data_IF_454493503808
#
_entry.id   IF_454493503808
#
_cell.length_a   1.000
_cell.length_b   1.000
_cell.length_c   1.000
_cell.angle_alpha   90.00
_cell.angle_beta   90.00
_cell.angle_gamma   90.00
#
_symmetry.space_group_name_H-M   'P 1'
#
loop_
_entity.id
_entity.type
_entity.pdbx_description
1 polymer ?
#
# COMPACT_ATOMS: atom_id res chain seq x y z
N UNK A 1 20.28 28.41 42.74
CA UNK A 1 20.62 28.57 44.29
C UNK A 1 21.35 29.60 44.79
N UNK A 2 19.90 30.40 45.54
CA UNK A 2 20.71 31.57 46.43
C UNK A 2 20.12 31.39 47.55
N UNK A 3 20.50 31.09 48.69
CA UNK A 3 19.91 31.40 50.01
C UNK A 3 19.80 32.74 50.54
N UNK A 4 18.52 33.09 50.89
CA UNK A 4 18.20 33.97 51.33
C UNK A 4 18.00 34.19 53.17
N UNK A 5 19.08 34.06 53.59
CA UNK A 5 18.73 34.21 55.21
C UNK A 5 18.30 35.81 55.81
N UNK A 6 17.30 35.63 56.78
CA UNK A 6 16.69 36.56 57.28
C UNK A 6 16.81 36.24 59.07
N UNK A 7 17.63 37.07 59.85
CA UNK A 7 18.01 37.00 61.49
C UNK A 7 17.06 37.28 61.60
N UNK A 8 16.85 36.97 62.69
CA UNK A 8 15.98 37.32 63.93
C UNK A 8 16.27 38.27 65.14
N UNK A 9 15.83 39.25 65.14
CA UNK A 9 15.98 40.27 66.19
C UNK A 9 15.20 39.96 67.26
N UNK A 10 15.87 39.82 68.36
CA UNK A 10 15.05 39.79 69.67
C UNK A 10 14.81 40.87 70.29
N UNK A 11 13.74 41.36 70.72
CA UNK A 11 13.35 42.85 71.37
C UNK A 11 13.43 42.20 72.87
N UNK A 12 14.31 43.10 73.83
CA UNK A 12 14.62 43.16 74.88
C UNK A 12 13.66 44.22 75.65
N UNK A 13 12.42 43.44 76.51
CA UNK A 13 11.57 44.38 77.38
C UNK A 13 11.89 44.55 78.40
N UNK A 14 12.45 45.62 79.00
CA UNK A 14 12.93 45.51 80.52
C UNK A 14 11.94 45.43 81.64
N UNK A 15 11.97 44.26 82.62
CA UNK A 15 11.81 44.45 83.60
C UNK A 15 11.58 46.01 84.24
N UNK A 16 10.56 46.78 84.83
CA UNK A 16 10.85 47.38 86.09
C UNK A 16 10.43 46.65 87.38
N UNK A 17 11.32 47.03 88.19
CA UNK A 17 11.35 46.32 89.41
C UNK A 17 11.53 47.39 90.46
N UNK A 18 10.67 47.03 91.78
CA UNK A 18 11.47 47.89 93.31
C UNK A 18 10.94 49.33 93.30
N UNK A 19 9.79 49.42 94.12
CA UNK A 19 8.85 50.37 95.17
C UNK A 19 9.51 49.78 96.25
N UNK A 20 10.39 49.95 97.21
CA UNK A 20 10.59 49.42 98.70
C UNK A 20 9.69 50.51 99.94
N UNK A 21 8.86 49.83 100.13
CA UNK A 21 7.88 49.99 101.14
C UNK A 21 8.51 50.12 102.76
N UNK A 22 8.85 50.95 103.47
CA UNK A 22 9.28 51.10 104.82
C UNK A 22 7.99 50.38 105.63
N UNK A 23 9.20 49.58 106.63
CA UNK A 23 7.97 48.96 108.13
C UNK A 23 7.50 50.33 109.00
N UNK A 24 6.49 50.03 108.61
CA UNK A 24 6.31 51.17 110.15
C UNK A 24 5.89 50.42 111.92
N UNK A 25 6.92 50.73 112.22
CA UNK A 25 6.93 50.01 113.75
C UNK A 25 5.87 50.91 114.46
N UNK A 26 4.47 50.46 114.36
CA UNK A 26 3.55 50.99 115.93
C UNK A 26 3.43 49.91 116.43
N UNK A 27 4.15 50.03 118.10
CA UNK A 27 4.11 49.35 119.27
C UNK A 27 2.55 49.52 119.89
N UNK A 28 1.84 48.29 119.32
CA UNK A 28 0.36 48.67 120.06
C UNK A 28 0.22 47.98 121.71
N UNK A 29 0.35 48.72 122.75
CA UNK A 29 -0.09 47.89 124.04
C UNK A 29 -0.97 47.59 124.05
N UNK A 30 -1.40 46.31 124.07
CA UNK A 30 -2.49 45.53 124.47
C UNK A 30 -3.10 45.98 125.88
N UNK A 31 -4.39 46.17 126.28
CA UNK A 31 -4.88 46.22 127.73
C UNK A 31 -5.27 44.55 127.89
N UNK A 32 -5.02 44.57 129.11
CA UNK A 32 -5.34 42.86 129.54
C UNK A 32 -6.57 42.81 129.36
N UNK A 33 -7.02 40.84 129.18
CA UNK A 33 -7.96 40.57 128.99
C UNK A 33 -9.20 40.91 130.07
N UNK A 34 -9.99 41.65 130.50
CA UNK A 34 -11.27 41.41 131.38
C UNK A 34 -11.65 39.76 130.81
N UNK A 35 -11.98 39.04 131.45
CA UNK A 35 -12.80 37.98 131.75
C UNK A 35 -13.75 37.60 130.20
N UNK A 36 -13.13 37.40 129.49
CA UNK A 36 -14.75 37.73 127.77
C UNK A 36 -14.96 35.88 128.35
N UNK A 37 -16.05 36.46 128.62
CA UNK A 37 -17.47 35.55 128.16
C UNK A 37 -16.92 34.31 127.42
N UNK A 38 -16.86 33.11 128.14
CA UNK A 38 -16.42 31.77 127.18
C UNK A 38 -17.38 31.23 126.20
N UNK A 39 -18.70 31.46 126.31
CA UNK A 39 -19.59 31.84 125.29
C UNK A 39 -19.66 32.48 124.30
N UNK A 40 -19.95 31.51 122.99
CA UNK A 40 -19.77 32.11 121.75
C UNK A 40 -20.71 33.37 121.43
N UNK A 41 -20.19 34.45 120.59
CA UNK A 41 -20.57 35.15 120.60
C UNK A 41 -21.93 35.88 119.76
N UNK A 42 -22.36 34.60 119.43
CA UNK A 42 -23.81 34.58 118.52
C UNK A 42 -25.13 34.32 119.91
N UNK A 43 -25.70 35.26 119.83
CA UNK A 43 -27.21 35.69 119.95
C UNK A 43 -27.79 34.49 120.53
N UNK A 44 -28.16 33.87 122.07
CA UNK A 44 -28.65 32.60 121.95
C UNK A 44 -27.76 31.50 121.63
N UNK A 45 -26.91 31.36 121.32
CA UNK A 45 -25.65 29.70 121.67
C UNK A 45 -25.56 29.97 122.80
N UNK A 46 -25.17 28.55 123.12
CA UNK A 46 -25.08 28.40 124.35
C UNK A 46 -23.66 27.61 124.68
N UNK A 47 -22.89 27.05 123.33
CA UNK A 47 -21.83 26.37 123.00
C UNK A 47 -20.55 27.59 123.44
N UNK A 48 -19.91 27.30 123.77
CA UNK A 48 -18.16 27.74 124.27
C UNK A 48 -17.78 27.58 123.27
N UNK A 49 -16.96 29.03 122.94
CA UNK A 49 -16.05 29.51 121.71
C UNK A 49 -14.96 28.60 121.33
N UNK A 50 -14.64 28.51 120.45
CA UNK A 50 -13.23 27.70 120.10
C UNK A 50 -12.02 28.05 119.91
N UNK A 51 -10.97 28.16 120.80
CA UNK A 51 -9.48 28.51 120.78
C UNK A 51 -9.53 30.27 120.88
N UNK A 52 -9.01 30.52 120.27
CA UNK A 52 -8.59 32.21 119.68
C UNK A 52 -9.93 32.67 118.85
N UNK A 53 -11.11 32.35 118.39
CA UNK A 53 -12.25 32.59 117.75
C UNK A 53 -13.36 32.86 118.94
N UNK A 54 -13.95 34.02 118.15
CA UNK A 54 -15.23 34.67 118.72
C UNK A 54 -16.33 33.95 118.95
N UNK A 55 -16.26 32.95 118.22
CA UNK A 55 -17.31 31.78 117.47
C UNK A 55 -16.96 30.37 118.10
N UNK A 56 -17.80 29.77 118.48
CA UNK A 56 -18.04 27.99 118.52
C UNK A 56 -17.80 27.34 117.61
N UNK A 57 -17.50 26.29 117.79
CA UNK A 57 -17.14 25.00 116.39
C UNK A 57 -18.63 24.70 115.54
N UNK A 58 -19.82 25.20 115.80
CA UNK A 58 -20.39 25.02 115.26
C UNK A 58 -20.96 26.38 114.35
N UNK A 59 -20.51 27.54 115.02
CA UNK A 59 -20.44 28.95 114.10
C UNK A 59 -19.17 29.49 113.49
N UNK A 60 -18.07 29.06 113.89
CA UNK A 60 -16.81 28.59 113.00
C UNK A 60 -16.65 28.91 111.42
N UNK A 61 -15.73 28.69 110.79
CA UNK A 61 -15.77 28.53 109.45
C UNK A 61 -15.16 27.11 109.51
N UNK A 62 -15.25 26.38 108.60
CA UNK A 62 -14.36 25.22 108.77
C UNK A 62 -13.20 24.96 107.76
N UNK A 63 -12.77 26.04 107.41
CA UNK A 63 -11.25 26.11 106.67
C UNK A 63 -10.38 26.16 107.59
N UNK A 64 -9.40 24.83 108.04
CA UNK A 64 -8.16 25.14 109.04
C UNK A 64 -7.79 26.43 109.15
N UNK A 65 -7.84 27.05 110.01
CA UNK A 65 -6.68 28.67 110.82
C UNK A 65 -7.45 30.10 110.35
N UNK A 66 -9.13 29.98 109.93
CA UNK A 66 -9.90 30.93 109.88
C UNK A 66 -10.82 30.80 110.79
N UNK A 67 -10.43 31.82 112.01
CA UNK A 67 -12.01 32.29 112.97
C UNK A 67 -12.96 33.06 112.92
N UNK A 68 -13.03 33.42 111.69
CA UNK A 68 -14.00 34.30 111.12
C UNK A 68 -15.74 33.41 111.16
N UNK A 69 -16.68 34.07 111.23
CA UNK A 69 -17.86 33.11 111.37
C UNK A 69 -18.56 32.90 110.12
N UNK A 70 -19.42 31.91 110.07
CA UNK A 70 -19.55 31.34 108.75
C UNK A 70 -20.69 32.19 108.41
N UNK A 71 -20.81 32.74 106.56
CA UNK A 71 -21.35 33.75 106.07
C UNK A 71 -23.09 33.59 106.57
N UNK A 72 -23.63 32.58 106.47
CA UNK A 72 -24.65 32.25 106.30
C UNK A 72 -24.86 31.55 107.95
N UNK A 73 -25.01 32.28 109.25
CA UNK A 73 -24.74 31.25 110.21
C UNK A 73 -26.16 30.66 110.37
N UNK A 74 -27.29 30.98 109.98
CA UNK A 74 -28.93 30.62 110.30
C UNK A 74 -28.95 29.25 109.54
N UNK A 75 -28.01 28.75 108.04
CA UNK A 75 -28.38 28.23 107.75
C UNK A 75 -27.48 27.13 107.95
N UNK A 76 -27.62 25.33 108.54
CA UNK A 76 -27.13 24.26 108.58
C UNK A 76 -26.18 23.97 107.53
N UNK A 77 -26.32 24.39 106.63
CA UNK A 77 -25.67 24.12 104.95
C UNK A 77 -24.38 24.53 104.91
N UNK A 78 -24.52 25.85 105.49
CA UNK A 78 -23.28 26.96 105.61
C UNK A 78 -22.26 26.56 106.55
N UNK A 79 -20.55 26.28 105.58
CA UNK A 79 -19.80 25.76 106.39
C UNK A 79 -18.69 26.20 106.72
N UNK A 80 -18.23 27.19 105.39
CA UNK A 80 -17.56 28.31 105.72
C UNK A 80 -18.02 29.91 105.91
N UNK A 81 -16.78 30.96 105.76
CA UNK A 81 -17.08 32.50 106.17
C UNK A 81 -17.17 32.80 104.53
N UNK A 82 -17.70 33.85 104.31
CA UNK A 82 -17.65 35.04 103.21
C UNK A 82 -16.66 34.69 101.81
N UNK A 83 -15.04 34.61 102.81
CA UNK A 83 -13.93 34.72 102.07
C UNK A 83 -13.66 33.19 101.85
N UNK A 84 -14.25 32.00 102.12
CA UNK A 84 -13.51 31.14 101.74
C UNK A 84 -15.06 30.04 101.75
N UNK A 85 -16.48 30.68 101.54
CA UNK A 85 -17.38 30.14 100.57
C UNK A 85 -17.50 30.47 99.20
N UNK A 86 -17.81 29.38 98.70
CA UNK A 86 -18.31 29.77 97.31
C UNK A 86 -19.09 31.13 96.96
N UNK A 87 -18.60 32.03 95.95
CA UNK A 87 -19.35 33.28 95.20
C UNK A 87 -20.96 33.26 94.95
N UNK A 88 -20.63 32.03 94.64
CA UNK A 88 -22.12 31.44 93.80
C UNK A 88 -23.31 31.12 94.41
N UNK A 89 -24.50 32.05 94.30
CA UNK A 89 -26.04 32.01 95.19
C UNK A 89 -26.47 30.58 95.34
N UNK A 90 -26.58 30.12 96.61
CA UNK A 90 -26.50 28.90 97.13
C UNK A 90 -25.72 27.84 97.13
N UNK A 91 -24.53 27.67 96.81
CA UNK A 91 -23.31 26.98 96.63
C UNK A 91 -22.70 27.17 98.13
N UNK A 92 -22.60 26.18 98.81
CA UNK A 92 -21.87 26.16 100.41
C UNK A 92 -20.55 25.20 100.72
N UNK A 93 -20.40 25.31 99.07
CA UNK A 93 -18.63 24.54 99.02
C UNK A 93 -17.67 25.12 99.07
N UNK A 94 -16.48 25.06 99.49
CA UNK A 94 -15.61 25.46 100.22
C UNK A 94 -15.16 26.40 98.29
N UNK A 95 -14.28 27.77 98.52
CA UNK A 95 -13.98 28.35 97.69
C UNK A 95 -12.24 27.62 97.44
N UNK A 96 -12.05 27.34 96.32
CA UNK A 96 -10.67 27.40 95.80
C UNK A 96 -9.52 28.03 95.08
N UNK A 97 -10.74 28.78 94.41
CA UNK A 97 -10.02 30.15 93.48
C UNK A 97 -10.03 31.56 93.99
N UNK A 98 -9.13 32.01 93.73
CA UNK A 98 -8.97 33.40 94.21
C UNK A 98 -9.60 34.56 94.39
N UNK A 99 -10.83 33.90 93.19
CA UNK A 99 -12.12 35.08 93.23
C UNK A 99 -13.58 34.51 93.70
N UNK A 100 -13.13 33.63 94.74
CA UNK A 100 -14.04 32.55 95.40
C UNK A 100 -14.70 31.85 94.82
N UNK A 101 -14.38 30.69 93.72
CA UNK A 101 -15.43 29.70 93.62
C UNK A 101 -15.28 28.26 93.75
N UNK A 102 -15.66 27.62 93.96
CA UNK A 102 -15.57 26.03 94.27
C UNK A 102 -15.00 25.63 93.11
N UNK A 103 -13.95 24.05 93.17
CA UNK A 103 -14.13 23.18 92.01
C UNK A 103 -15.57 23.45 91.04
N UNK A 104 -16.55 23.25 91.64
CA UNK A 104 -17.78 23.19 90.85
C UNK A 104 -18.42 24.19 90.02
N UNK A 105 -17.38 25.21 90.22
CA UNK A 105 -17.90 26.68 89.90
C UNK A 105 -16.73 27.05 88.48
N UNK A 106 -15.66 26.86 89.36
CA UNK A 106 -14.35 27.76 89.00
C UNK A 106 -14.16 27.23 87.92
N UNK A 107 -13.75 27.67 86.73
CA UNK A 107 -12.87 27.66 85.06
C UNK A 107 -11.75 26.65 85.77
N UNK A 108 -12.33 25.25 84.41
CA UNK A 108 -10.98 24.33 85.04
C UNK A 108 -10.17 24.39 83.99
N UNK A 109 -9.59 25.27 83.42
CA UNK A 109 -8.82 26.14 82.48
C UNK A 109 -7.84 26.68 83.86
N UNK A 110 -6.45 25.94 83.88
CA UNK A 110 -5.28 26.02 85.16
C UNK A 110 -5.44 27.83 86.10
N UNK A 111 -4.94 28.74 85.15
CA UNK A 111 -4.57 30.21 86.07
C UNK A 111 -6.21 30.88 86.42
N UNK A 112 -7.25 30.04 85.48
CA UNK A 112 -8.52 30.84 85.32
C UNK A 112 -9.11 30.84 86.68
N UNK A 113 -9.33 31.71 87.09
CA UNK A 113 -10.60 32.01 88.18
C UNK A 113 -11.68 32.66 88.00
N UNK A 114 -12.11 32.49 86.87
CA UNK A 114 -13.28 33.07 86.22
C UNK A 114 -14.33 32.20 86.56
N UNK A 115 -15.74 32.33 86.83
CA UNK A 115 -17.15 31.63 87.00
C UNK A 115 -16.96 30.57 85.53
N UNK A 116 -17.35 29.45 85.36
CA UNK A 116 -17.73 28.36 84.35
C UNK A 116 -19.11 29.22 83.86
N UNK A 117 -18.98 28.76 82.34
CA UNK A 117 -20.73 29.46 81.48
C UNK A 117 -21.31 28.62 81.65
N UNK A 118 -22.53 28.19 82.50
CA UNK A 118 -23.82 27.60 82.57
C UNK A 118 -23.45 25.99 82.92
N UNK A 119 -23.13 25.38 82.51
CA UNK A 119 -23.33 23.74 82.04
C UNK A 119 -21.56 23.29 81.84
N UNK A 120 -20.99 24.21 81.26
CA UNK A 120 -19.39 23.93 80.72
C UNK A 120 -18.93 23.88 81.89
N UNK A 121 -17.07 23.14 81.66
CA UNK A 121 -16.30 22.85 82.56
C UNK A 121 -15.17 24.79 82.76
N UNK A 122 -15.72 25.41 81.49
CA UNK A 122 -14.79 26.51 81.38
C UNK A 122 -15.64 27.47 81.45
N UNK A 123 -14.81 28.81 81.70
CA UNK A 123 -15.90 30.18 81.21
C UNK A 123 -16.18 30.26 80.07
N UNK A 124 -16.59 31.51 79.78
CA UNK A 124 -17.17 31.82 78.44
C UNK A 124 -15.97 31.99 77.64
N UNK A 125 -14.72 32.31 78.21
CA UNK A 125 -13.65 32.96 77.40
C UNK A 125 -12.92 31.56 76.78
N UNK A 126 -13.01 30.25 78.12
CA UNK A 126 -12.31 29.65 77.29
C UNK A 126 -13.22 28.05 77.00
N UNK A 127 -14.63 28.39 77.14
CA UNK A 127 -15.47 27.42 76.20
C UNK A 127 -15.22 27.68 75.01
N UNK A 128 -15.33 26.63 73.98
CA UNK A 128 -15.36 26.98 72.40
C UNK A 128 -16.53 27.47 72.18
N UNK A 129 -16.58 28.77 71.77
CA UNK A 129 -17.48 29.54 70.86
C UNK A 129 -18.53 28.82 70.54
N UNK A 130 -18.31 27.48 69.17
CA UNK A 130 -19.40 26.85 68.76
C UNK A 130 -20.89 26.60 69.94
N UNK A 131 -22.15 26.75 69.30
CA UNK A 131 -23.21 26.39 70.20
C UNK A 131 -23.35 24.80 70.69
N UNK A 132 -23.21 24.76 71.79
CA UNK A 132 -23.71 23.92 72.46
C UNK A 132 -22.28 22.64 72.76
N UNK A 133 -20.90 23.50 72.03
CA UNK A 133 -19.62 22.98 72.49
C UNK A 133 -19.56 22.99 74.02
N UNK A 134 -18.91 22.24 74.72
CA UNK A 134 -18.39 22.11 76.30
C UNK A 134 -16.94 22.22 76.55
N UNK A 135 -16.39 21.75 75.23
CA UNK A 135 -14.69 21.75 75.30
C UNK A 135 -14.24 22.68 75.74
N UNK A 136 -12.64 22.88 76.08
CA UNK A 136 -11.78 23.92 76.12
C UNK A 136 -11.55 24.12 74.72
N UNK A 137 -11.24 25.77 74.51
CA UNK A 137 -10.62 26.46 73.50
C UNK A 137 -9.51 26.47 73.01
N UNK A 138 -8.48 25.54 72.84
CA UNK A 138 -7.36 25.07 72.64
C UNK A 138 -6.68 26.32 71.92
N UNK A 139 -7.33 27.01 70.29
CA UNK A 139 -7.22 27.59 69.83
C UNK A 139 -7.41 29.33 69.89
N UNK A 140 -6.57 30.15 69.57
CA UNK A 140 -6.33 31.22 69.65
C UNK A 140 -7.93 32.37 69.42
N UNK A 141 -8.68 31.44 68.68
CA UNK A 141 -9.96 31.96 68.30
C UNK A 141 -11.35 31.45 68.94
N UNK A 142 -10.62 30.81 69.91
CA UNK A 142 -12.02 30.44 70.95
C UNK A 142 -12.85 29.38 70.47
N UNK A 143 -12.12 28.75 69.70
CA UNK A 143 -12.57 27.31 69.01
C UNK A 143 -11.74 26.40 69.85
N UNK A 144 -12.58 25.08 69.96
CA UNK A 144 -11.62 23.65 70.06
C UNK A 144 -11.18 23.00 69.11
N UNK A 145 -10.25 21.81 69.44
CA UNK A 145 -9.76 21.38 68.68
C UNK A 145 -10.52 20.84 67.15
N UNK A 146 -11.61 20.51 67.42
CA UNK A 146 -12.56 19.77 66.65
C UNK A 146 -13.91 21.06 65.80
N UNK A 147 -13.91 22.13 66.08
CA UNK A 147 -14.34 23.30 65.78
C UNK A 147 -12.98 24.37 65.00
N UNK A 148 -12.20 24.26 65.41
CA UNK A 148 -11.33 24.90 64.90
C UNK A 148 -10.76 24.40 63.40
N UNK A 149 -10.44 25.87 62.37
CA UNK A 149 -9.64 25.85 60.92
C UNK A 149 -8.30 24.21 61.16
N UNK A 150 -7.94 24.02 60.83
CA UNK A 150 -6.67 22.83 60.53
C UNK A 150 -5.67 24.13 60.17
N UNK A 151 -5.89 24.87 59.18
CA UNK A 151 -4.96 25.98 58.61
C UNK A 151 -4.65 26.48 58.97
N UNK A 152 -3.12 27.15 59.16
CA UNK A 152 -2.48 27.41 60.47
C UNK A 152 -3.55 28.99 60.18
N UNK A 153 -3.40 29.87 61.39
CA UNK A 153 -3.42 31.29 61.61
C UNK A 153 -5.18 31.28 61.02
N UNK A 154 -5.97 30.23 60.29
CA UNK A 154 -6.97 30.95 60.52
C UNK A 154 -8.22 31.11 61.87
N UNK A 155 -9.18 31.37 61.72
CA UNK A 155 -9.92 31.89 62.47
C UNK A 155 -10.88 31.72 62.05
N UNK A 156 -11.75 31.01 61.35
CA UNK A 156 -13.10 30.83 60.88
C UNK A 156 -13.16 29.57 61.48
N UNK A 157 -14.27 29.41 62.11
CA UNK A 157 -14.60 27.99 62.31
C UNK A 157 -14.99 26.86 61.24
N UNK A 158 -14.20 25.77 61.48
CA UNK A 158 -14.21 24.55 60.89
C UNK A 158 -16.31 24.34 60.45
N UNK A 159 -16.17 23.96 59.31
CA UNK A 159 -17.67 23.61 59.13
C UNK A 159 -17.90 22.22 59.51
N UNK A 160 -16.88 21.19 59.61
CA UNK A 160 -17.02 20.19 60.22
C UNK A 160 -17.90 19.63 61.37
N UNK A 161 -18.67 19.05 61.09
CA UNK A 161 -19.82 18.32 62.38
C UNK A 161 -19.05 16.82 62.01
N UNK A 162 -19.44 15.81 61.57
CA UNK A 162 -18.97 14.14 62.19
C UNK A 162 -18.31 13.83 60.82
N UNK A 163 -17.89 14.81 59.68
CA UNK A 163 -17.48 13.98 58.80
C UNK A 163 -16.08 14.56 58.77
N UNK A 164 -15.66 14.66 59.92
CA UNK A 164 -14.12 15.34 60.37
C UNK A 164 -13.39 16.25 59.39
N UNK A 165 -14.01 17.03 58.66
CA UNK A 165 -13.66 18.41 57.63
C UNK A 165 -13.13 19.45 58.89
N UNK A 166 -12.03 19.51 58.93
CA UNK A 166 -11.59 20.62 59.72
C UNK A 166 -10.97 21.81 59.12
N UNK A 167 -11.88 21.81 57.54
CA UNK A 167 -11.75 23.62 57.22
C UNK A 167 -12.69 24.32 57.35
N UNK A 168 -12.46 25.69 56.87
CA UNK A 168 -13.91 26.39 57.07
C UNK A 168 -14.39 26.86 55.66
N UNK A 169 -15.12 27.43 55.35
CA UNK A 169 -16.01 27.40 54.34
C UNK A 169 -14.93 27.72 52.98
N UNK A 170 -13.93 28.94 53.31
CA UNK A 170 -12.87 29.11 52.40
C UNK A 170 -11.73 28.80 51.77
N UNK A 171 -11.42 27.91 52.87
CA UNK A 171 -10.42 26.91 52.82
C UNK A 171 -10.91 25.44 52.21
N UNK A 172 -11.89 25.15 52.53
CA UNK A 172 -13.00 23.63 51.89
C UNK A 172 -12.87 24.31 50.42
N UNK A 173 -13.47 25.76 49.81
CA UNK A 173 -13.34 26.25 48.49
C UNK A 173 -12.54 26.01 48.00
N UNK A 174 -11.04 26.57 48.29
CA UNK A 174 -10.25 26.98 47.83
C UNK A 174 -9.24 25.45 47.46
N UNK A 175 -9.96 24.41 48.20
CA UNK A 175 -8.81 23.24 48.28
C UNK A 175 -10.09 22.60 46.98
N UNK A 176 -11.25 22.49 47.20
CA UNK A 176 -12.28 22.19 46.30
C UNK A 176 -11.75 22.52 44.78
N UNK A 177 -11.66 23.63 44.63
CA UNK A 177 -11.14 24.75 43.63
C UNK A 177 -9.66 23.99 42.87
N UNK A 178 -8.54 23.69 43.58
CA UNK A 178 -7.28 23.09 43.57
C UNK A 178 -7.61 21.79 42.46
N UNK A 179 -8.46 21.02 43.50
CA UNK A 179 -8.66 19.61 43.18
C UNK A 179 -9.19 19.76 41.89
N UNK A 180 -10.58 20.86 41.37
CA UNK A 180 -11.13 20.61 40.43
C UNK A 180 -10.18 20.88 39.34
N UNK A 181 -9.45 22.37 39.45
CA UNK A 181 -8.37 22.50 38.15
C UNK A 181 -7.39 21.97 38.15
N UNK A 182 -7.10 20.84 39.09
CA UNK A 182 -6.37 19.45 38.76
C UNK A 182 -6.92 18.57 37.81
N UNK A 183 -7.80 17.93 38.03
CA UNK A 183 -8.75 16.95 37.81
C UNK A 183 -8.99 17.89 36.35
N UNK A 184 -9.35 18.91 35.50
CA UNK A 184 -9.71 19.35 34.65
C UNK A 184 -8.27 19.67 34.05
N UNK A 185 -7.53 19.71 34.58
CA UNK A 185 -5.96 19.47 33.63
C UNK A 185 -5.53 17.95 33.67
N UNK A 186 -5.56 17.28 34.29
CA UNK A 186 -5.54 15.57 33.64
C UNK A 186 -6.37 15.26 32.31
N UNK A 187 -7.81 15.99 32.44
CA UNK A 187 -8.53 15.54 31.73
C UNK A 187 -7.94 16.03 30.34
N UNK A 188 -7.30 17.43 30.37
CA UNK A 188 -7.13 17.92 29.62
C UNK A 188 -6.06 17.36 28.87
N UNK A 189 -4.54 16.48 29.63
CA UNK A 189 -3.67 16.28 29.34
C UNK A 189 -3.84 14.44 28.53
N UNK A 190 -4.90 13.98 29.69
CA UNK A 190 -5.24 12.49 28.91
C UNK A 190 -5.93 12.98 27.19
N UNK A 191 -6.29 13.57 27.22
CA UNK A 191 -7.25 14.10 26.04
C UNK A 191 -6.17 14.61 24.94
N UNK A 192 -5.11 15.07 25.13
CA UNK A 192 -4.27 15.41 24.56
C UNK A 192 -3.31 14.50 24.15
N UNK A 193 -3.08 13.28 24.83
CA UNK A 193 -2.37 12.10 24.71
C UNK A 193 -3.45 11.39 24.04
N UNK A 194 -4.64 11.09 24.22
CA UNK A 194 -5.40 10.31 23.00
C UNK A 194 -5.27 10.84 21.28
N UNK A 195 -5.16 12.32 21.19
CA UNK A 195 -5.21 12.97 20.19
C UNK A 195 -3.53 12.67 19.16
N UNK A 196 -2.66 12.91 20.17
CA UNK A 196 -1.40 12.25 19.59
C UNK A 196 -1.22 10.55 19.16
N UNK A 197 -1.78 9.94 19.85
CA UNK A 197 -2.01 8.61 19.36
C UNK A 197 -2.77 8.34 18.46
N UNK A 198 -3.97 9.27 18.61
CA UNK A 198 -4.19 8.97 16.93
C UNK A 198 -4.14 9.57 15.74
N UNK A 199 -3.43 10.48 15.80
CA UNK A 199 -2.45 11.23 14.96
C UNK A 199 -1.41 10.30 14.26
N UNK A 200 -0.25 9.54 15.55
CA UNK A 200 0.59 8.77 15.68
C UNK A 200 -0.08 7.31 14.61
N UNK A 201 -1.47 7.01 15.21
CA UNK A 201 -2.08 6.15 14.03
C UNK A 201 -2.21 5.99 12.67
N UNK A 202 -2.95 7.61 12.73
CA UNK A 202 -3.26 7.91 11.31
C UNK A 202 -2.27 7.34 9.92
N UNK A 203 -0.81 8.12 11.24
CA UNK A 203 0.38 7.91 9.90
C UNK A 203 1.28 6.64 9.91
N UNK A 204 0.62 5.60 10.81
CA UNK A 204 1.09 4.45 10.61
C UNK A 204 -0.06 3.82 9.40
N UNK A 205 -1.03 4.28 9.45
CA UNK A 205 -2.18 3.76 8.51
C UNK A 205 -1.46 4.26 7.06
N UNK A 206 -1.23 5.86 7.01
CA UNK A 206 -0.76 6.01 5.91
C UNK A 206 0.39 5.33 5.47
N UNK A 207 1.42 5.28 5.78
CA UNK A 207 2.71 4.41 5.89
C UNK A 207 2.63 3.12 5.14
N UNK A 208 1.82 2.02 5.83
CA UNK A 208 1.32 1.31 4.96
C UNK A 208 0.60 1.02 4.13
N UNK A 209 -0.22 2.25 3.63
CA UNK A 209 -1.14 2.54 2.28
C UNK A 209 -0.37 2.64 1.52
N UNK A 210 1.38 3.35 1.90
CA UNK A 210 1.78 4.04 0.51
C UNK A 210 2.74 2.50 0.49
N UNK A 211 3.48 1.67 1.26
CA UNK A 211 4.23 0.52 1.14
C UNK A 211 3.55 -0.44 -0.08
N UNK A 212 2.01 -0.50 0.69
CA UNK A 212 1.22 -1.56 -0.39
C UNK A 212 1.17 -0.97 -1.83
N UNK A 213 0.82 0.43 -2.08
CA UNK A 213 1.20 1.17 -3.47
C UNK A 213 2.36 1.13 -3.91
N UNK A 214 3.62 1.03 -3.45
CA UNK A 214 4.92 0.69 -4.00
C UNK A 214 4.93 -0.51 -4.48
N UNK A 215 4.57 -1.47 -3.53
CA UNK A 215 4.31 -3.38 -3.60
C UNK A 215 3.56 -3.49 -4.70
N UNK A 216 2.51 -2.85 -5.08
CA UNK A 216 1.73 -2.85 -6.50
C UNK A 216 2.30 -2.44 -7.89
N UNK A 217 2.75 -1.73 -7.63
CA UNK A 217 3.78 -0.60 -8.65
C UNK A 217 4.83 -2.09 -8.93
N UNK A 218 5.95 -2.12 -7.87
CA UNK A 218 6.43 -3.40 -8.51
C UNK A 218 6.01 -4.80 -9.27
N UNK A 219 5.29 -5.22 -8.75
CA UNK A 219 3.98 -6.25 -9.31
C UNK A 219 3.51 -5.91 -10.66
N UNK A 220 3.34 -4.82 -10.73
CA UNK A 220 3.01 -4.66 -11.82
C UNK A 220 3.88 -4.33 -13.34
N UNK A 221 4.97 -3.81 -12.85
CA UNK A 221 6.10 -3.60 -13.50
C UNK A 221 6.70 -4.92 -14.12
N UNK A 222 7.09 -5.55 -12.82
CA UNK A 222 7.16 -7.00 -13.00
C UNK A 222 6.16 -8.01 -14.06
N UNK A 223 5.10 -7.51 -13.96
CA UNK A 223 4.02 -8.01 -15.26
C UNK A 223 4.46 -7.40 -16.40
N UNK A 224 4.52 -6.13 -16.41
CA UNK A 224 4.90 -5.58 -17.77
C UNK A 224 5.86 -6.41 -17.79
N UNK A 225 7.10 -6.42 -18.02
CA UNK A 225 8.11 -6.76 -18.37
C UNK A 225 8.00 -8.18 -18.53
N UNK A 226 7.45 -9.51 -17.71
CA UNK A 226 7.03 -10.69 -18.35
C UNK A 226 6.24 -10.49 -19.42
N UNK A 227 5.16 -9.60 -19.20
CA UNK A 227 4.20 -9.36 -20.79
C UNK A 227 5.05 -9.03 -22.27
N UNK A 228 6.12 -8.32 -21.94
CA UNK A 228 6.99 -7.80 -22.96
C UNK A 228 7.99 -8.77 -23.52
N UNK A 229 8.84 -9.45 -22.51
CA UNK A 229 9.11 -10.45 -22.70
C UNK A 229 8.90 -11.64 -23.54
N UNK A 230 7.56 -12.21 -23.16
CA UNK A 230 6.73 -12.95 -24.05
C UNK A 230 6.46 -11.93 -25.32
N UNK A 231 6.39 -10.99 -25.53
CA UNK A 231 5.36 -10.35 -26.77
C UNK A 231 6.81 -10.22 -27.50
N UNK A 232 8.08 -10.08 -27.15
CA UNK A 232 9.52 -10.10 -27.72
C UNK A 232 9.78 -11.62 -28.29
N UNK A 233 9.77 -12.76 -27.01
CA UNK A 233 9.64 -13.93 -27.76
C UNK A 233 8.89 -14.77 -28.73
N UNK A 234 7.11 -14.07 -28.85
CA UNK A 234 6.97 -14.18 -29.74
C UNK A 234 6.89 -13.52 -31.07
N UNK A 235 7.16 -12.62 -31.27
CA UNK A 235 7.94 -11.74 -32.26
C UNK A 235 9.22 -12.80 -32.58
N UNK A 236 10.18 -13.11 -32.28
CA UNK A 236 11.29 -13.98 -32.71
C UNK A 236 10.62 -15.31 -33.24
N UNK A 237 9.72 -16.00 -32.67
CA UNK A 237 9.44 -17.37 -32.81
C UNK A 237 8.26 -17.04 -34.52
N UNK A 238 7.57 -15.88 -34.67
CA UNK A 238 7.39 -15.78 -35.44
C UNK A 238 7.98 -15.37 -36.64
N UNK A 239 9.23 -14.71 -36.53
CA UNK A 239 10.65 -14.60 -37.35
C UNK A 239 11.20 -15.59 -38.07
N UNK A 240 11.59 -16.32 -36.86
CA UNK A 240 11.84 -17.97 -37.05
C UNK A 240 10.84 -18.42 -37.86
N UNK A 241 9.97 -18.69 -38.04
CA UNK A 241 8.81 -19.38 -38.80
C UNK A 241 9.29 -18.46 -40.56
N UNK A 242 9.17 -17.70 -40.36
CA UNK A 242 8.76 -16.48 -41.71
C UNK A 242 10.36 -17.50 -42.73
N UNK A 243 11.81 -17.11 -41.56
CA UNK A 243 13.31 -17.34 -41.97
C UNK A 243 13.28 -19.04 -42.45
N UNK A 244 12.64 -20.02 -41.73
CA UNK A 244 12.16 -21.46 -41.87
C UNK A 244 11.42 -21.78 -43.60
N UNK A 245 10.15 -21.04 -43.41
CA UNK A 245 9.51 -20.87 -45.10
C UNK A 245 10.48 -20.31 -45.75
N UNK A 246 11.00 -19.22 -45.65
CA UNK A 246 12.12 -18.45 -46.71
C UNK A 246 12.93 -19.87 -47.22
N UNK A 247 13.69 -20.70 -46.06
CA UNK A 247 14.69 -21.76 -46.24
C UNK A 247 13.45 -22.53 -47.30
N UNK A 248 12.75 -23.15 -47.02
CA UNK A 248 11.63 -23.99 -47.90
C UNK A 248 11.42 -23.59 -48.86
N UNK A 249 11.17 -22.43 -49.72
CA UNK A 249 10.92 -21.85 -50.43
C UNK A 249 12.53 -22.10 -51.37
N UNK A 250 14.10 -21.45 -50.97
CA UNK A 250 14.66 -21.71 -51.95
C UNK A 250 15.13 -23.22 -51.55
N UNK A 251 14.92 -24.22 -51.32
CA UNK A 251 15.02 -25.54 -51.13
C UNK A 251 13.98 -26.03 -52.49
N UNK A 252 12.92 -25.80 -52.14
CA UNK A 252 11.87 -26.12 -53.46
C UNK A 252 12.60 -25.55 -54.96
N UNK A 253 12.81 -24.10 -55.12
CA UNK A 253 13.62 -23.53 -55.74
C UNK A 253 14.97 -24.64 -56.51
N UNK A 254 15.42 -24.57 -55.97
CA UNK A 254 16.90 -25.68 -56.04
C UNK A 254 16.13 -27.44 -56.33
N UNK A 255 15.00 -27.49 -55.75
CA UNK A 255 14.46 -28.61 -56.66
C UNK A 255 14.21 -28.66 -57.71
N UNK A 256 13.16 -27.25 -58.04
CA UNK A 256 12.60 -26.88 -59.29
C UNK A 256 13.68 -26.78 -60.36
N UNK A 257 15.04 -26.00 -60.01
CA UNK A 257 15.97 -25.78 -61.00
C UNK A 257 16.60 -27.38 -61.14
N UNK A 258 16.64 -28.02 -60.74
CA UNK A 258 17.55 -29.41 -60.23
C UNK A 258 16.77 -30.07 -61.29
N UNK A 259 15.17 -30.23 -61.28
CA UNK A 259 14.32 -31.04 -62.32
C UNK A 259 14.14 -30.22 -63.45
N UNK A 260 14.45 -28.76 -63.77
CA UNK A 260 14.39 -27.54 -65.05
C UNK A 260 15.62 -28.21 -65.73
N UNK A 261 17.16 -28.62 -65.03
CA UNK A 261 17.86 -29.19 -65.76
C UNK A 261 17.92 -30.54 -66.25
N UNK A 262 17.57 -31.76 -65.42
CA UNK A 262 17.16 -33.41 -66.02
C UNK A 262 16.05 -32.66 -66.93
N UNK A 263 15.38 -32.01 -67.15
CA UNK A 263 13.99 -32.11 -67.87
C UNK A 263 14.82 -31.60 -69.52
N UNK A 264 15.65 -30.29 -69.42
CA UNK A 264 16.82 -29.79 -70.52
C UNK A 264 17.73 -30.85 -71.23
N UNK A 265 18.28 -31.81 -70.08
CA UNK A 265 18.99 -32.69 -70.29
C UNK A 265 18.56 -33.92 -71.30
N UNK A 266 17.21 -34.14 -70.57
CA UNK A 266 16.56 -35.51 -71.89
C UNK A 266 15.75 -34.74 -72.70
N UNK A 267 15.82 -33.15 -73.20
CA UNK A 267 15.28 -32.66 -74.30
C UNK A 267 16.45 -32.92 -75.20
N UNK A 268 17.67 -32.38 -74.28
CA UNK A 268 19.23 -32.34 -75.41
C UNK A 268 19.33 -34.24 -75.96
N UNK A 269 18.82 -35.23 -74.98
CA UNK A 269 18.80 -36.33 -75.66
C UNK A 269 17.99 -36.42 -76.49
N UNK A 270 16.50 -36.34 -76.41
CA UNK A 270 15.74 -36.43 -77.24
C UNK A 270 16.18 -35.87 -78.84
N UNK A 271 16.40 -34.69 -78.92
CA UNK A 271 17.13 -33.81 -79.69
C UNK A 271 18.38 -34.82 -80.75
N UNK A 272 19.17 -34.72 -79.67
CA UNK A 272 20.20 -35.57 -80.17
C UNK A 272 20.00 -36.84 -80.65
N UNK A 273 18.92 -37.75 -80.16
CA UNK A 273 18.26 -38.75 -80.74
C UNK A 273 17.80 -38.88 -81.96
N UNK A 274 17.48 -37.78 -82.19
CA UNK A 274 16.49 -37.07 -83.06
C UNK A 274 17.53 -37.03 -84.22
N UNK A 275 18.50 -36.16 -84.09
CA UNK A 275 19.54 -35.73 -84.99
C UNK A 275 19.80 -36.81 -85.70
N UNK A 276 20.24 -37.97 -84.77
CA UNK A 276 21.00 -39.20 -85.29
C UNK A 276 19.89 -40.18 -85.95
N UNK A 277 18.85 -40.00 -85.64
CA UNK A 277 17.78 -40.59 -86.50
C UNK A 277 17.54 -40.24 -88.29
N UNK A 278 17.22 -38.64 -87.96
CA UNK A 278 18.07 -37.98 -89.16
C UNK A 278 19.02 -38.32 -89.98
N UNK A 279 19.95 -38.42 -89.60
CA UNK A 279 21.60 -38.83 -89.86
C UNK A 279 21.29 -39.95 -90.69
N UNK A 280 20.76 -41.15 -89.62
CA UNK A 280 21.00 -42.65 -90.31
C UNK A 280 19.83 -42.43 -91.63
N UNK A 281 18.41 -41.69 -91.17
CA UNK A 281 17.64 -41.69 -92.62
C UNK A 281 18.29 -41.04 -93.74
N UNK A 282 19.55 -40.32 -93.19
CA UNK A 282 20.10 -39.16 -94.64
C UNK A 282 21.11 -40.49 -95.12
N UNK A 283 21.67 -41.32 -94.51
CA UNK A 283 22.94 -42.28 -95.14
C UNK A 283 22.03 -43.09 -95.57
N UNK A 284 20.92 -43.90 -95.25
CA UNK A 284 19.98 -44.95 -95.68
C UNK A 284 19.31 -44.04 -97.25
N UNK A 285 19.04 -42.89 -97.37
CA UNK A 285 18.66 -42.29 -98.52
C UNK A 285 19.87 -42.25 -99.40
N UNK A 286 20.71 -41.76 -98.84
CA UNK A 286 22.02 -41.73 -99.89
C UNK A 286 22.44 -43.14 -100.62
N UNK A 287 22.84 -44.20 -99.55
CA UNK A 287 22.44 -45.75 -99.85
C UNK A 287 21.75 -46.62 -100.78
N UNK A 288 20.47 -45.45 -101.01
CA UNK A 288 19.54 -45.50 -101.54
C UNK A 288 19.32 -44.80 -102.57
N UNK A 289 19.72 -43.90 -103.04
CA UNK A 289 20.52 -43.25 -103.73
C UNK A 289 21.47 -43.59 -104.68
N UNK A 290 22.57 -44.27 -104.24
CA UNK A 290 23.50 -45.17 -104.83
C UNK A 290 23.08 -45.98 -105.80
N UNK A 291 21.65 -46.97 -104.95
CA UNK A 291 21.24 -48.14 -105.47
C UNK A 291 20.77 -48.03 -106.69
N UNK A 292 19.75 -46.96 -106.47
CA UNK A 292 19.11 -46.47 -107.87
C UNK A 292 20.29 -46.17 -108.96
N UNK A 293 21.26 -45.04 -108.15
CA UNK A 293 22.02 -44.51 -109.44
C UNK A 293 22.78 -45.77 -110.37
N UNK A 294 23.60 -46.92 -109.35
CA UNK A 294 23.96 -48.28 -110.13
C UNK A 294 22.89 -49.56 -110.54
N UNK A 295 21.63 -49.21 -110.41
CA UNK A 295 20.56 -49.28 -111.35
C UNK A 295 20.32 -49.05 -112.52
N UNK A 296 20.64 -47.63 -112.42
CA UNK A 296 20.38 -46.55 -113.53
C UNK A 296 21.56 -46.86 -114.61
N UNK A 297 23.10 -47.34 -113.74
CA UNK A 297 24.10 -47.47 -114.72
C UNK A 297 24.01 -48.92 -115.63
N UNK A 298 23.30 -50.23 -114.98
CA UNK A 298 23.23 -51.23 -115.29
C UNK A 298 21.76 -51.14 -116.20
N UNK A 299 21.18 -50.48 -115.71
CA UNK A 299 20.30 -50.31 -117.04
C UNK A 299 20.27 -49.43 -118.29
N UNK A 300 20.98 -48.38 -118.30
CA UNK A 300 22.01 -47.76 -119.42
C UNK A 300 22.59 -48.39 -120.21
N UNK A 301 23.40 -49.28 -119.62
CA UNK A 301 24.29 -50.48 -120.37
C UNK A 301 23.87 -51.57 -120.76
N UNK A 302 22.10 -52.25 -120.24
CA UNK A 302 21.68 -52.99 -120.82
C UNK A 302 21.39 -52.47 -121.85
N UNK A 303 20.42 -51.02 -122.43
CA UNK A 303 19.71 -50.93 -122.98
C UNK A 303 20.58 -50.27 -124.58
N UNK A 304 22.08 -50.10 -123.94
CA UNK A 304 23.04 -50.37 -125.05
C UNK A 304 23.45 -51.37 -125.83
N UNK A 305 23.29 -52.45 -124.99
CA UNK A 305 23.64 -53.69 -125.20
C UNK A 305 22.49 -54.21 -126.04
N UNK A 306 21.41 -53.71 -126.23
CA UNK A 306 20.09 -54.00 -127.09
C UNK A 306 20.25 -52.51 -128.04
N UNK A 307 20.05 -51.66 -127.82
CA UNK A 307 20.64 -51.10 -129.39
C UNK A 307 21.27 -51.10 -130.03
N UNK A 308 23.06 -52.19 -129.98
CA UNK A 308 23.76 -52.86 -130.52
C UNK A 308 23.55 -54.30 -130.91
N UNK A 309 22.55 -54.62 -130.60
CA UNK A 309 21.65 -56.06 -130.73
C UNK A 309 20.57 -55.49 -132.21
N UNK A 310 20.37 -54.69 -131.76
CA UNK A 310 18.92 -53.87 -133.18
C UNK A 310 19.77 -53.38 -134.08
N UNK A 311 20.62 -53.22 -133.96
CA UNK A 311 21.77 -52.15 -134.89
C UNK A 311 22.43 -53.39 -135.53
N UNK A 312 22.85 -54.60 -135.17
CA UNK A 312 23.44 -56.26 -135.96
C UNK A 312 22.49 -56.53 -136.79
N UNK A 313 21.04 -56.62 -136.24
CA UNK A 313 19.95 -57.19 -136.51
C UNK A 313 19.77 -56.54 -138.11
N UNK A 314 19.54 -55.07 -137.98
CA UNK A 314 19.23 -54.26 -139.08
C UNK A 314 20.50 -53.61 -140.21
N UNK A 315 21.81 -54.24 -139.90
CA UNK A 315 22.58 -54.32 -140.52
C UNK A 315 22.51 -55.98 -141.21
N UNK A 316 21.90 -56.74 -140.83
CA UNK A 316 21.61 -57.95 -141.55
C UNK A 316 20.59 -58.05 -142.37
N UNK A 317 19.35 -57.28 -141.89
CA UNK A 317 18.25 -57.23 -142.47
C UNK A 317 18.58 -56.22 -143.56
N UNK A 318 19.56 -55.50 -143.92
CA UNK A 318 20.37 -54.44 -144.88
C UNK A 318 21.02 -55.35 -145.90
N UNK A 319 21.26 -56.39 -144.86
CA UNK A 319 22.32 -57.14 -146.28
C UNK A 319 21.43 -57.99 -146.89
N UNK A 320 20.06 -58.57 -146.44
CA UNK A 320 19.50 -59.07 -147.07
C UNK A 320 18.20 -58.75 -148.04
N UNK A 321 17.89 -56.89 -147.88
CA UNK A 321 17.43 -56.47 -148.88
C UNK A 321 18.24 -55.86 -149.64
N UNK A 322 19.41 -55.77 -149.71
CA UNK A 322 20.46 -55.58 -150.86
C UNK A 322 20.80 -56.69 -151.95
N UNK A 323 20.65 -58.12 -150.87
CA UNK A 323 20.68 -59.23 -152.04
C UNK A 323 19.01 -59.22 -152.45
N UNK A 324 18.23 -59.41 -152.21
CA UNK A 324 16.69 -59.61 -152.68
C UNK A 324 16.52 -58.39 -153.61
N UNK A 325 17.55 -56.83 -153.40
CA UNK A 325 17.06 -56.11 -154.45
C UNK A 325 18.03 -56.77 -155.84
N UNK A 326 18.96 -57.66 -155.62
CA UNK A 326 20.08 -57.41 -156.70
C UNK A 326 19.49 -58.82 -157.65
N UNK A 327 18.67 -59.64 -157.06
CA UNK A 327 17.61 -61.13 -157.40
C UNK A 327 16.94 -60.59 -158.49
N UNK A 328 16.10 -59.32 -158.05
CA UNK A 328 14.95 -58.59 -158.33
C UNK A 328 15.31 -57.89 -159.46
N UNK A 329 16.25 -57.15 -159.42
CA UNK A 329 16.88 -56.33 -160.25
C UNK A 329 17.39 -57.27 -161.59
N UNK A 330 17.96 -58.54 -161.58
CA UNK A 330 17.91 -59.79 -162.41
C UNK A 330 17.01 -60.04 -162.80
N UNK A 331 15.59 -60.21 -162.35
CA UNK A 331 14.68 -60.82 -162.84
C UNK A 331 13.94 -59.80 -163.87
N UNK A 332 13.87 -57.98 -163.53
CA UNK A 332 13.57 -57.36 -164.38
C UNK A 332 14.33 -57.11 -165.28
N UNK A 333 15.84 -57.51 -165.64
CA UNK A 333 16.37 -57.20 -166.56
C UNK A 333 16.29 -58.56 -167.75
N UNK A 334 15.73 -59.38 -167.38
CA UNK A 334 15.18 -61.24 -167.83
C UNK A 334 13.71 -60.60 -168.38
N UNK A 335 13.12 -60.04 -167.54
CA UNK A 335 11.55 -59.68 -167.91
C UNK A 335 11.75 -58.36 -169.40
N UNK A 336 12.65 -57.65 -169.48
CA UNK A 336 12.96 -56.29 -169.94
C UNK A 336 12.87 -57.30 -171.94
N UNK A 337 13.91 -57.86 -171.41
CA UNK A 337 14.79 -59.04 -172.68
C UNK A 337 12.93 -59.66 -172.95
N UNK A 338 12.60 -60.19 -172.53
CA UNK A 338 11.36 -60.87 -172.98
C UNK A 338 10.07 -60.14 -173.57
N UNK A 339 10.18 -59.23 -172.74
CA UNK A 339 8.51 -58.30 -172.95
C UNK A 339 9.74 -57.48 -174.44
N UNK A 340 11.09 -56.84 -174.67
CA UNK A 340 11.43 -56.08 -175.60
C UNK A 340 11.55 -57.52 -176.98
N UNK A 341 11.38 -58.41 -177.23
CA UNK A 341 11.04 -60.01 -177.65
C UNK A 341 9.73 -59.47 -178.40
N UNK A 342 9.10 -59.64 -177.27
CA UNK A 342 7.17 -59.51 -177.47
C UNK A 342 7.02 -58.36 -177.65
N UNK A 343 7.70 -57.21 -177.89
CA UNK A 343 7.29 -55.73 -178.63
C UNK A 343 7.62 -55.56 -179.98
N UNK A 344 9.30 -56.53 -180.30
CA UNK A 344 9.78 -56.62 -181.83
C UNK A 344 8.35 -57.30 -182.33
N UNK A 345 7.73 -58.49 -181.73
CA UNK A 345 6.43 -59.23 -182.87
C UNK A 345 5.18 -58.85 -182.81
N UNK A 346 4.86 -57.32 -181.78
CA UNK A 346 3.78 -56.82 -182.09
C UNK A 346 3.72 -55.32 -182.73
N UNK A 347 5.30 -55.29 -182.84
CA UNK A 347 5.08 -53.90 -184.21
C UNK A 347 5.20 -53.89 -185.37
N UNK A 348 4.77 -55.61 -185.82
CA UNK A 348 4.87 -55.51 -187.38
C UNK A 348 3.00 -56.16 -187.69
N UNK A 349 1.87 -55.73 -187.08
CA UNK A 349 0.71 -55.96 -187.43
C UNK A 349 0.09 -54.96 -186.70
N UNK A 350 -0.32 -53.71 -187.53
CA UNK A 350 -1.20 -53.09 -187.03
C UNK A 350 -1.34 -51.90 -185.66
N UNK A 351 -1.40 -50.76 -185.75
CA UNK A 351 -2.42 -49.87 -186.58
C UNK A 351 -3.28 -48.80 -185.76
N UNK A 352 -3.33 -47.55 -185.70
CA UNK A 352 -4.04 -46.56 -185.11
C UNK A 352 -4.01 -46.44 -183.94
N UNK A 353 -4.47 -45.77 -183.03
CA UNK A 353 -4.84 -44.43 -183.50
C UNK A 353 -4.41 -43.54 -182.05
N UNK A 354 -3.95 -41.94 -182.30
CA UNK A 354 -4.58 -41.07 -181.56
C UNK A 354 -4.03 -40.49 -180.21
N UNK A 355 -3.42 -39.01 -180.02
CA UNK A 355 -2.84 -38.59 -178.63
C UNK A 355 -4.19 -37.55 -178.03
N UNK A 356 -3.98 -37.86 -176.93
CA UNK A 356 -4.97 -36.43 -176.34
C UNK A 356 -3.65 -36.05 -175.01
N UNK A 357 -3.18 -34.41 -174.69
CA UNK A 357 -2.82 -33.90 -174.22
C UNK A 357 -3.24 -33.98 -172.53
N UNK A 358 -2.04 -33.41 -172.12
CA UNK A 358 -2.00 -33.58 -170.29
C UNK A 358 -2.85 -32.30 -169.66
N UNK A 359 -2.81 -32.36 -168.21
CA UNK A 359 -2.93 -31.00 -167.56
C UNK A 359 -1.53 -31.32 -166.41
N UNK A 360 -0.87 -30.12 -166.46
CA UNK A 360 -0.33 -29.60 -165.28
C UNK A 360 -0.81 -29.22 -164.04
N UNK A 361 -0.59 -29.73 -162.93
CA UNK A 361 -0.99 -29.02 -161.39
C UNK A 361 -0.03 -29.76 -160.34
N UNK A 362 0.66 -28.19 -159.96
CA UNK A 362 0.88 -27.60 -158.58
C UNK A 362 1.68 -28.59 -157.17
N UNK A 363 2.96 -27.79 -157.14
CA UNK A 363 3.44 -28.19 -155.82
C UNK A 363 3.29 -27.37 -154.78
N UNK A 364 3.02 -28.02 -153.61
CA UNK A 364 3.22 -26.91 -152.62
C UNK A 364 3.16 -27.80 -151.12
N UNK A 365 3.73 -26.83 -149.91
CA UNK A 365 5.23 -27.58 -148.87
C UNK A 365 3.85 -27.37 -148.03
N UNK A 366 3.94 -28.23 -146.80
CA UNK A 366 3.27 -28.22 -145.72
C UNK A 366 4.18 -28.71 -144.17
N UNK A 367 4.30 -27.13 -143.22
CA UNK A 367 5.62 -27.21 -142.12
C UNK A 367 3.85 -27.33 -140.87
N UNK A 368 4.16 -27.82 -140.00
CA UNK A 368 3.35 -27.43 -138.55
C UNK A 368 4.28 -28.96 -137.53
N UNK A 369 4.03 -27.77 -136.32
CA UNK A 369 4.58 -28.58 -134.84
C UNK A 369 5.87 -28.42 -134.22
N UNK A 370 5.49 -27.73 -133.12
CA UNK A 370 4.93 -27.31 -132.68
C UNK A 370 5.51 -26.97 -131.38
N UNK A 371 5.14 -25.90 -130.41
CA UNK A 371 5.42 -25.02 -129.32
C UNK A 371 5.45 -25.96 -127.82
N UNK A 372 6.80 -25.43 -127.26
CA UNK A 372 7.65 -25.40 -125.95
C UNK A 372 7.15 -25.95 -124.76
#
# INVERSE_FOLDING_TARGET
MSLVAWSEDADDYACASRMEGKPSTATNTYPVPSLASVACSLEGCIHEKEGGSYYCKHHICSRPSCHQAKFDIHNPYAKYCSSHECAVDRCHHQAESVSGHCAGHACSHGPCNKLRAGSSFFCIEHCCRHQGCQYEATHKNAFCRSHACAEAGCREPSIGGRDHIHLCLTHWTKEARKEAASEAGHKYDRHQQELKEKLLAYERRERVRLDKDREARREHEQQERLAEAARRERIAAHQRAIEKQRQRQMEEERIQARVAVRLAEEEEHRETERLRREAKERKEADELRRREERDRRIAREAAEQERARIERERRELEGDIRQAANIERQQIERRRREEEERLRRERDGRGGWQYVPAPKVVREDFYSNGHW
#
